data_IF_237846445096
#
_entry.id   IF_237846445096
#
_cell.length_a   1.000
_cell.length_b   1.000
_cell.length_c   1.000
_cell.angle_alpha   90.00
_cell.angle_beta   90.00
_cell.angle_gamma   90.00
#
_symmetry.space_group_name_H-M   'P 1'
#
loop_
_entity.id
_entity.type
_entity.pdbx_description
1 polymer ?
#
# COMPACT_ATOMS: atom_id res chain seq x y z
N UNK A 1 -17.89 22.91 13.55
CA UNK A 1 -16.87 22.85 15.00
C UNK A 1 -16.30 22.22 15.56
N UNK A 2 -16.30 20.63 15.35
CA UNK A 2 -15.81 19.95 16.28
C UNK A 2 -14.61 18.63 15.43
N UNK A 3 -15.10 19.41 14.24
CA UNK A 3 -13.66 18.57 13.17
C UNK A 3 -12.68 19.10 13.33
N UNK A 4 -12.36 20.19 14.13
CA UNK A 4 -10.79 20.94 13.65
C UNK A 4 -10.13 20.63 15.05
N UNK A 5 -10.56 20.45 16.19
CA UNK A 5 -9.41 20.04 17.30
C UNK A 5 -8.85 18.44 17.26
N UNK A 6 -9.40 17.83 16.35
CA UNK A 6 -8.97 16.80 15.90
C UNK A 6 -7.68 16.68 15.35
N UNK A 7 -7.53 17.83 14.29
CA UNK A 7 -6.89 17.77 13.15
C UNK A 7 -5.56 18.24 13.71
N UNK A 8 -5.10 18.94 14.80
CA UNK A 8 -3.82 19.45 15.52
C UNK A 8 -2.96 18.51 15.76
N UNK A 9 -3.64 17.28 16.18
CA UNK A 9 -2.15 16.28 16.74
C UNK A 9 -1.54 15.32 15.76
N UNK A 10 -2.35 14.68 14.19
CA UNK A 10 -1.65 14.21 13.56
C UNK A 10 -0.76 14.65 12.76
N UNK A 11 -0.43 15.44 12.68
CA UNK A 11 0.70 16.24 11.70
C UNK A 11 2.24 15.33 12.08
N UNK A 12 1.91 15.56 13.71
CA UNK A 12 3.34 14.46 14.39
C UNK A 12 3.65 13.52 14.23
N UNK A 13 2.17 12.80 14.02
CA UNK A 13 2.48 11.44 13.16
C UNK A 13 3.01 10.60 12.31
N UNK A 14 4.22 10.10 11.50
CA UNK A 14 4.62 9.64 10.60
C UNK A 14 3.60 8.82 10.03
N UNK A 15 3.76 8.59 8.51
CA UNK A 15 2.52 8.01 8.06
C UNK A 15 2.30 6.24 8.38
N UNK A 16 3.17 5.80 8.98
CA UNK A 16 3.77 4.38 8.87
C UNK A 16 2.75 3.99 10.65
N UNK A 17 2.38 4.77 11.71
CA UNK A 17 1.99 5.10 12.61
C UNK A 17 0.39 5.51 12.00
N UNK A 18 0.21 6.20 11.44
CA UNK A 18 -1.33 6.27 10.86
C UNK A 18 -1.74 5.16 10.54
N UNK A 19 -1.25 4.43 9.56
CA UNK A 19 -1.33 3.17 9.18
C UNK A 19 -1.76 2.12 9.90
N UNK A 20 -0.28 2.25 11.23
CA UNK A 20 -0.83 1.29 12.36
C UNK A 20 -1.99 1.28 13.29
N UNK A 21 -2.29 2.87 13.30
CA UNK A 21 -3.42 3.28 14.36
C UNK A 21 -4.58 2.71 13.40
N UNK A 22 -4.83 2.55 11.55
CA UNK A 22 -5.63 2.37 10.84
C UNK A 22 -5.99 1.13 10.97
N UNK A 23 -5.25 0.02 11.27
CA UNK A 23 -5.40 -1.30 11.34
C UNK A 23 -5.57 -1.20 12.69
N UNK A 24 -5.18 -1.25 13.71
CA UNK A 24 -5.98 -1.13 15.11
C UNK A 24 -7.23 -0.92 15.15
N UNK A 25 -7.99 0.40 14.73
CA UNK A 25 -9.33 1.06 14.34
C UNK A 25 -10.29 -0.25 14.19
N UNK A 26 -9.87 -0.59 12.99
CA UNK A 26 -10.40 -2.24 12.03
C UNK A 26 -10.71 -2.99 13.20
N UNK A 27 -9.39 -3.66 13.79
CA UNK A 27 -9.38 -4.90 14.63
C UNK A 27 -10.31 -4.39 15.88
N UNK A 28 -10.47 -3.47 16.45
CA UNK A 28 -11.28 -2.86 17.65
C UNK A 28 -13.01 -2.80 17.09
N UNK A 29 -13.41 -2.74 15.54
CA UNK A 29 -14.79 -2.42 15.37
C UNK A 29 -14.83 -1.01 15.42
N UNK A 30 -13.62 0.23 15.11
CA UNK A 30 -14.06 1.19 15.91
C UNK A 30 -14.01 1.95 14.12
N UNK A 31 -14.87 1.58 12.86
CA UNK A 31 -14.94 2.22 11.88
C UNK A 31 -15.06 3.03 11.46
N UNK A 32 -15.68 4.35 12.57
CA UNK A 32 -16.42 5.46 12.81
C UNK A 32 -15.26 6.66 12.36
N UNK A 33 -13.86 6.52 12.60
CA UNK A 33 -12.36 6.85 12.67
C UNK A 33 -12.07 6.95 11.07
N UNK A 34 -12.37 5.67 10.35
CA UNK A 34 -11.64 5.71 9.17
C UNK A 34 -11.42 6.55 7.89
N UNK A 35 -12.64 6.96 8.05
CA UNK A 35 -13.12 8.41 6.79
C UNK A 35 -12.24 9.70 7.25
N UNK A 36 -11.82 9.60 8.51
CA UNK A 36 -10.57 10.96 8.97
C UNK A 36 -9.72 10.03 8.19
N UNK A 37 -8.79 9.22 9.14
CA UNK A 37 -7.68 8.53 9.01
C UNK A 37 -7.02 8.85 7.15
N UNK A 38 -7.75 8.03 6.77
CA UNK A 38 -7.69 7.99 5.29
C UNK A 38 -7.75 9.21 4.13
N UNK A 39 -8.74 10.28 4.63
CA UNK A 39 -8.41 11.33 4.25
C UNK A 39 -7.20 12.21 4.62
N UNK A 40 -6.71 12.03 5.81
CA UNK A 40 -5.30 12.95 6.49
C UNK A 40 -4.21 11.92 5.61
N UNK A 41 -4.31 10.84 5.48
CA UNK A 41 -2.86 10.18 4.59
C UNK A 41 -3.51 10.22 3.27
N UNK A 42 -4.07 10.57 2.49
CA UNK A 42 -4.12 11.01 0.94
C UNK A 42 -3.84 12.45 0.61
N UNK A 43 -4.28 13.18 1.66
CA UNK A 43 -3.78 14.70 1.84
C UNK A 43 -2.57 15.55 1.69
N UNK A 44 -1.96 14.42 3.52
CA UNK A 44 -0.89 14.95 3.58
C UNK A 44 0.09 14.07 3.29
N UNK A 45 0.07 12.41 3.33
CA UNK A 45 1.17 11.56 3.15
C UNK A 45 0.98 10.85 1.81
N UNK A 46 0.30 11.39 0.49
CA UNK A 46 0.26 10.59 -0.53
C UNK A 46 1.62 10.34 -1.15
N UNK A 47 2.90 10.78 -0.89
CA UNK A 47 3.86 10.12 -1.53
C UNK A 47 4.82 9.05 -1.05
N UNK A 48 4.55 9.36 0.10
CA UNK A 48 4.87 8.38 1.23
C UNK A 48 3.92 6.84 1.15
N UNK A 49 2.57 7.14 0.66
CA UNK A 49 2.01 5.85 0.87
C UNK A 49 2.48 5.76 -1.05
N UNK A 50 2.62 6.32 -1.82
CA UNK A 50 3.28 5.42 -3.37
C UNK A 50 4.04 5.05 -2.83
N UNK A 51 5.29 5.75 -2.41
CA UNK A 51 6.40 4.83 -2.24
C UNK A 51 6.65 3.42 -1.36
N UNK A 52 6.04 3.58 -0.53
CA UNK A 52 5.65 2.52 0.68
C UNK A 52 3.98 1.71 0.49
N UNK A 53 3.60 1.67 -0.89
CA UNK A 53 2.46 1.37 -1.18
C UNK A 53 1.91 -0.41 -0.89
N UNK A 54 3.55 -1.47 -0.75
CA UNK A 54 2.96 -2.92 -0.10
C UNK A 54 2.79 -2.38 1.34
N UNK A 55 3.49 -1.57 2.02
CA UNK A 55 3.03 -1.66 3.07
C UNK A 55 1.50 -1.36 3.58
N UNK A 56 1.30 0.03 2.84
CA UNK A 56 -0.54 0.37 2.39
C UNK A 56 -0.63 -1.20 2.40
N UNK A 57 -1.00 -1.38 1.33
CA UNK A 57 -1.73 -2.80 0.46
C UNK A 57 -1.78 -4.03 1.51
N UNK A 58 -0.55 -4.61 2.51
CA UNK A 58 -0.56 -5.62 3.21
C UNK A 58 -1.82 -5.26 4.45
N UNK A 59 -2.01 -4.78 4.68
CA UNK A 59 -2.90 -4.54 6.10
C UNK A 59 -4.34 -4.90 5.49
N UNK A 60 -4.91 -5.20 6.34
CA UNK A 60 -6.68 -6.11 5.80
C UNK A 60 -7.37 -5.14 4.61
N UNK A 61 -8.50 -5.74 4.16
CA UNK A 61 -9.79 -5.31 3.17
C UNK A 61 -9.77 -3.70 3.42
N UNK A 62 -9.82 -2.92 4.75
CA UNK A 62 -10.37 -1.74 4.88
C UNK A 62 -9.42 -0.70 4.21
N UNK A 63 -8.20 -1.04 4.14
CA UNK A 63 -7.18 -0.42 3.66
C UNK A 63 -7.34 -0.25 1.92
N UNK A 64 -7.51 -1.57 1.33
CA UNK A 64 -7.91 -1.79 0.24
C UNK A 64 -8.78 -0.53 -0.84
N UNK A 65 -10.00 0.00 0.03
CA UNK A 65 -10.64 0.93 -0.19
C UNK A 65 -10.34 2.33 -0.41
N UNK A 66 -9.60 2.68 0.77
CA UNK A 66 -8.15 3.89 0.12
C UNK A 66 -7.23 4.10 -1.21
N UNK A 67 -7.10 3.15 -1.66
CA UNK A 67 -6.13 2.48 -2.53
C UNK A 67 -7.39 2.96 -3.99
N UNK A 68 -8.33 1.66 -3.71
CA UNK A 68 -9.74 1.81 -4.69
C UNK A 68 -10.54 3.33 -5.39
N UNK A 69 -9.94 4.25 -4.32
CA UNK A 69 -10.70 5.35 -4.47
C UNK A 69 -10.04 6.83 -5.18
N UNK A 70 -9.72 6.68 -6.40
CA UNK A 70 -9.42 7.30 -7.18
C UNK A 70 -8.01 8.00 -7.04
N UNK A 71 -7.67 8.34 -6.17
CA UNK A 71 -7.03 9.19 -5.49
C UNK A 71 -5.52 9.37 -5.33
N UNK A 72 -5.05 8.08 -5.52
CA UNK A 72 -3.12 7.84 -5.34
C UNK A 72 -2.87 8.14 -6.66
N UNK A 73 -3.39 8.17 -7.93
CA UNK A 73 -3.17 8.43 -8.98
C UNK A 73 -1.81 7.78 -9.41
N UNK A 74 -1.78 6.59 -9.28
CA UNK A 74 -0.29 5.87 -9.75
C UNK A 74 -0.71 5.55 -11.01
N UNK A 75 0.46 5.98 -12.08
CA UNK A 75 0.70 5.72 -13.34
C UNK A 75 0.48 4.21 -13.09
N UNK A 76 0.47 3.44 -14.44
CA UNK A 76 0.70 1.78 -14.81
C UNK A 76 2.07 1.33 -14.49
N UNK A 77 3.21 2.40 -14.59
CA UNK A 77 4.33 1.75 -14.51
C UNK A 77 4.58 2.07 -13.04
N UNK A 78 4.56 2.97 -12.19
CA UNK A 78 4.23 2.98 -10.79
C UNK A 78 3.55 1.61 -9.84
N UNK A 79 2.66 1.09 -10.87
CA UNK A 79 1.73 0.07 -10.10
C UNK A 79 2.94 -1.16 -10.61
N UNK A 80 3.09 -1.50 -11.74
CA UNK A 80 4.40 -2.36 -12.14
C UNK A 80 5.47 -2.42 -11.64
N UNK A 81 6.05 -1.60 -10.93
CA UNK A 81 7.13 -1.32 -10.27
C UNK A 81 6.75 -1.86 -8.65
N UNK A 82 5.72 -1.68 -8.13
CA UNK A 82 5.04 -2.41 -6.70
C UNK A 82 4.86 -4.18 -7.14
N UNK A 83 4.35 -4.20 -8.12
CA UNK A 83 3.75 -5.63 -8.71
C UNK A 83 5.57 -6.53 -8.12
N UNK A 84 6.56 -5.90 -9.26
CA UNK A 84 7.74 -6.31 -9.50
C UNK A 84 8.53 -6.56 -8.17
N UNK A 85 8.36 -5.52 -7.34
CA UNK A 85 9.20 -5.12 -5.66
C UNK A 85 8.79 -6.32 -5.38
N UNK A 86 7.16 -6.54 -4.84
CA UNK A 86 6.46 -7.79 -4.03
C UNK A 86 6.88 -8.80 -4.80
N UNK A 87 7.18 -9.50 -6.03
CA UNK A 87 7.53 -10.67 -5.98
C UNK A 87 9.20 -11.06 -6.01
N UNK A 88 9.87 -9.62 -5.84
CA UNK A 88 11.23 -9.82 -5.77
C UNK A 88 11.11 -10.15 -3.96
N UNK A 89 10.12 -9.68 -3.10
CA UNK A 89 10.47 -9.93 -1.66
C UNK A 89 10.03 -11.65 -0.94
N UNK A 90 9.30 -12.38 -2.31
CA UNK A 90 9.11 -13.28 -2.30
C UNK A 90 9.79 -14.50 -2.76
N UNK A 91 11.13 -14.15 -3.46
CA UNK A 91 12.26 -14.54 -3.93
C UNK A 91 13.40 -14.12 -3.71
N UNK A 92 13.76 -14.20 -2.26
CA UNK A 92 15.17 -13.40 -1.80
C UNK A 92 16.28 -14.16 -2.38
N UNK A 93 16.03 -15.30 -3.18
CA UNK A 93 17.68 -15.81 -3.33
C UNK A 93 17.57 -15.25 -5.20
N UNK A 94 16.86 -14.24 -5.86
CA UNK A 94 16.82 -13.82 -7.09
C UNK A 94 17.91 -12.84 -6.83
N UNK A 95 18.85 -12.41 -8.18
CA UNK A 95 19.57 -11.67 -8.44
C UNK A 95 18.58 -10.52 -7.98
N UNK A 96 19.69 -9.37 -7.19
CA UNK A 96 19.11 -7.69 -7.34
C UNK A 96 18.77 -7.42 -8.48
N UNK A 97 19.27 -7.51 -9.18
CA UNK A 97 20.11 -6.93 -10.35
C UNK A 97 19.07 -7.69 -11.59
N UNK A 98 17.87 -7.37 -12.56
CA UNK A 98 17.00 -7.92 -13.38
C UNK A 98 17.81 -8.68 -14.98
N UNK A 99 19.61 -7.65 -14.89
CA UNK A 99 20.01 -7.88 -15.73
C UNK A 99 20.86 -8.99 -16.44
N UNK A 100 20.89 -9.53 -14.66
CA UNK A 100 21.94 -11.17 -14.42
C UNK A 100 21.12 -12.23 -14.81
N UNK A 101 19.29 -12.23 -14.90
CA UNK A 101 18.49 -13.19 -14.83
C UNK A 101 18.88 -14.51 -16.06
N UNK A 102 18.87 -15.23 -15.20
CA UNK A 102 18.71 -15.97 -15.96
C UNK A 102 17.28 -17.04 -16.49
N UNK A 103 17.44 -18.27 -17.13
CA UNK A 103 15.59 -18.49 -17.79
C UNK A 103 14.65 -18.90 -16.75
N UNK A 104 15.44 -19.36 -15.68
CA UNK A 104 15.11 -20.12 -14.34
C UNK A 104 14.31 -18.83 -13.45
N UNK A 105 15.04 -18.26 -13.20
CA UNK A 105 15.03 -16.86 -12.43
C UNK A 105 13.71 -16.12 -13.04
N UNK A 106 13.97 -16.03 -14.25
CA UNK A 106 12.45 -15.10 -15.12
C UNK A 106 10.92 -16.32 -14.59
N UNK A 107 10.94 -17.55 -15.29
CA UNK A 107 9.93 -18.98 -14.59
C UNK A 107 9.64 -18.14 -13.17
N UNK A 108 10.89 -18.34 -12.14
CA UNK A 108 10.33 -18.61 -10.70
C UNK A 108 10.07 -16.99 -10.35
N UNK A 109 9.92 -15.85 -11.18
CA UNK A 109 9.86 -14.80 -10.76
C UNK A 109 8.32 -15.05 -11.41
N UNK A 110 8.05 -15.05 -12.49
CA UNK A 110 6.53 -15.40 -13.25
C UNK A 110 5.89 -15.73 -12.31
N UNK A 111 6.41 -17.11 -11.88
CA UNK A 111 5.08 -17.90 -11.10
C UNK A 111 4.96 -17.59 -9.64
N UNK A 112 5.60 -16.60 -9.14
CA UNK A 112 5.51 -15.93 -7.99
C UNK A 112 4.09 -14.75 -8.84
N UNK A 113 4.36 -14.30 -9.77
CA UNK A 113 3.65 -13.27 -9.83
C UNK A 113 1.86 -13.10 -10.42
N UNK A 114 2.03 -14.94 -10.59
CA UNK A 114 0.50 -15.32 -11.05
C UNK A 114 0.07 -15.38 -9.71
N UNK A 115 0.70 -15.46 -8.57
CA UNK A 115 -0.23 -15.71 -7.33
C UNK A 115 -0.01 -13.82 -6.36
N UNK A 116 0.44 -12.85 -7.13
CA UNK A 116 -0.42 -11.99 -6.91
C UNK A 116 -1.50 -11.27 -6.52
N UNK A 117 -2.16 -10.75 -5.59
CA UNK A 117 -3.00 -10.26 -5.26
C UNK A 117 -3.76 -9.18 -6.31
N UNK A 118 -3.86 -9.56 -7.49
CA UNK A 118 -4.64 -8.97 -8.41
C UNK A 118 -6.01 -8.12 -8.64
N UNK A 119 -6.63 -8.71 -7.99
CA UNK A 119 -8.10 -8.59 -8.18
C UNK A 119 -8.55 -7.59 -7.79
N UNK A 120 -8.27 -6.01 -7.65
CA UNK A 120 -7.93 -5.33 -7.23
C UNK A 120 -7.77 -3.85 -7.95
N UNK A 121 -7.22 -4.30 -9.07
CA UNK A 121 -6.68 -3.65 -10.08
C UNK A 121 -7.62 -3.49 -11.64
N UNK A 122 -8.48 -4.55 -11.29
CA UNK A 122 -9.11 -5.13 -13.05
C UNK A 122 -10.69 -4.58 -12.12
N UNK A 123 -11.28 -3.48 -11.93
CA UNK A 123 -12.84 -3.01 -12.54
C UNK A 123 -12.85 -1.16 -12.16
#
# INVERSE_FOLDING_TARGET
>A
MFMAEVFIGWEEYDASDVIKILVAINELGLQELNPFLQSFLIKNKSDWMKQNFVLVFQPKKSLISLIRHKNLQMSGIQVWKHVLKWGLVQNPELPSDPTSYSKDDFITLKDTLQHYPANYFNT
#
